data_IF_433273624618
#
_entry.id   IF_433273624618
#
_cell.length_a   1.000
_cell.length_b   1.000
_cell.length_c   1.000
_cell.angle_alpha   90.00
_cell.angle_beta   90.00
_cell.angle_gamma   90.00
#
_symmetry.space_group_name_H-M   'P 1'
#
loop_
_entity.id
_entity.type
_entity.pdbx_description
1 polymer ?
#
# COMPACT_ATOMS: atom_id res chain seq x y z
N UNK A 1 -16.15 -0.84 61.46
CA UNK A 1 -15.77 -1.94 60.94
C UNK A 1 -16.77 -3.53 60.54
N UNK A 2 -17.84 -3.44 61.14
CA UNK A 2 -19.03 -4.59 60.86
C UNK A 2 -19.83 -4.10 59.41
N UNK A 3 -20.19 -2.79 59.64
CA UNK A 3 -20.82 -2.10 58.42
C UNK A 3 -20.20 -2.11 57.07
N UNK A 4 -18.68 -2.08 57.01
CA UNK A 4 -17.93 -1.97 56.08
C UNK A 4 -17.78 -3.84 55.67
N UNK A 5 -17.64 -4.71 56.49
CA UNK A 5 -18.18 -6.01 56.06
C UNK A 5 -19.23 -6.42 55.52
N UNK A 6 -20.35 -5.90 55.81
CA UNK A 6 -21.26 -6.19 55.10
C UNK A 6 -21.50 -5.84 53.80
N UNK A 7 -21.16 -4.56 53.75
CA UNK A 7 -21.25 -3.41 52.48
C UNK A 7 -20.23 -4.45 51.29
N UNK A 8 -19.25 -4.61 51.62
CA UNK A 8 -18.36 -5.24 50.83
C UNK A 8 -19.27 -7.18 50.57
N UNK A 9 -19.50 -7.93 51.34
CA UNK A 9 -20.57 -9.08 51.27
C UNK A 9 -21.56 -8.72 50.12
N UNK A 10 -22.15 -7.71 50.27
CA UNK A 10 -23.38 -7.26 49.20
C UNK A 10 -23.22 -6.82 48.35
N UNK A 11 -22.07 -5.87 48.10
CA UNK A 11 -21.39 -5.60 46.58
C UNK A 11 -21.11 -6.80 46.13
N UNK A 12 -20.40 -7.81 46.49
CA UNK A 12 -19.73 -8.94 45.92
C UNK A 12 -20.69 -10.03 45.54
N UNK A 13 -22.25 -9.97 46.53
CA UNK A 13 -22.97 -11.21 45.96
C UNK A 13 -23.62 -10.28 44.73
N UNK A 14 -23.71 -9.00 44.59
CA UNK A 14 -24.48 -8.07 43.46
C UNK A 14 -23.75 -8.68 42.24
N UNK A 15 -22.15 -8.20 42.35
CA UNK A 15 -21.66 -8.86 41.06
C UNK A 15 -21.41 -9.70 40.44
N UNK A 16 -21.56 -11.16 41.68
CA UNK A 16 -22.05 -12.13 41.08
C UNK A 16 -23.28 -13.03 40.55
N UNK A 17 -24.23 -12.19 41.00
CA UNK A 17 -25.11 -12.11 40.44
C UNK A 17 -25.47 -11.61 38.75
N UNK A 18 -24.82 -10.26 38.94
CA UNK A 18 -25.15 -9.59 37.15
C UNK A 18 -24.16 -10.83 36.67
N UNK A 19 -22.55 -11.32 37.05
CA UNK A 19 -21.85 -12.02 36.34
C UNK A 19 -22.55 -13.13 35.95
N UNK A 20 -23.61 -13.78 36.55
CA UNK A 20 -24.53 -15.22 36.52
C UNK A 20 -25.50 -14.59 35.06
N UNK A 21 -26.06 -13.63 35.70
CA UNK A 21 -26.76 -13.02 34.30
C UNK A 21 -26.57 -13.02 33.18
N UNK A 22 -25.22 -12.58 33.10
CA UNK A 22 -24.35 -11.82 31.98
C UNK A 22 -24.16 -13.53 31.46
N UNK A 23 -23.52 -14.11 31.87
CA UNK A 23 -23.08 -15.38 31.95
C UNK A 23 -24.46 -16.59 31.30
N UNK A 24 -25.92 -16.18 31.72
CA UNK A 24 -27.28 -17.17 31.18
C UNK A 24 -27.29 -16.23 30.06
N UNK A 25 -27.44 -14.85 29.72
CA UNK A 25 -27.75 -14.12 28.61
C UNK A 25 -26.81 -14.24 27.41
N UNK A 26 -25.51 -14.83 27.81
CA UNK A 26 -24.07 -15.08 27.07
C UNK A 26 -24.79 -16.75 26.54
N UNK A 27 -24.84 -17.54 27.54
CA UNK A 27 -25.26 -18.92 27.60
C UNK A 27 -26.70 -18.63 26.31
N UNK A 28 -27.59 -18.44 26.49
CA UNK A 28 -29.09 -18.34 25.95
C UNK A 28 -29.00 -17.43 24.39
N UNK A 29 -28.01 -16.59 24.60
CA UNK A 29 -27.86 -15.87 23.46
C UNK A 29 -26.70 -16.86 22.38
N UNK A 30 -26.29 -18.00 22.95
CA UNK A 30 -25.70 -19.04 21.87
C UNK A 30 -26.31 -20.05 21.78
N UNK A 31 -27.68 -19.98 22.01
CA UNK A 31 -28.30 -20.76 21.04
C UNK A 31 -28.24 -20.41 19.58
N UNK A 32 -27.40 -21.20 18.95
CA UNK A 32 -27.68 -21.51 17.48
C UNK A 32 -29.04 -21.33 17.25
N UNK A 33 -29.42 -20.38 16.82
CA UNK A 33 -30.91 -20.66 16.06
C UNK A 33 -30.80 -21.19 15.08
N UNK A 34 -31.73 -22.66 15.03
CA UNK A 34 -32.10 -23.03 14.18
C UNK A 34 -33.03 -22.54 13.17
N UNK A 35 -32.10 -21.87 12.55
CA UNK A 35 -32.74 -20.88 11.51
C UNK A 35 -33.37 -22.20 10.18
N UNK A 36 -34.26 -22.37 10.16
CA UNK A 36 -35.04 -23.05 8.74
C UNK A 36 -36.46 -21.79 8.49
N UNK A 37 -36.47 -21.92 7.87
CA UNK A 37 -36.39 -21.51 6.32
C UNK A 37 -37.51 -20.61 5.91
N UNK A 38 -37.53 -19.48 6.54
CA UNK A 38 -38.97 -18.28 6.31
C UNK A 38 -38.52 -17.65 4.81
N UNK A 39 -37.50 -17.80 4.49
CA UNK A 39 -37.00 -17.29 2.86
C UNK A 39 -37.52 -18.59 2.09
N UNK A 40 -37.18 -20.37 2.08
CA UNK A 40 -37.71 -21.06 1.57
C UNK A 40 -39.82 -21.32 1.40
N UNK A 41 -40.33 -21.15 3.00
CA UNK A 41 -41.54 -20.72 2.68
C UNK A 41 -42.07 -19.91 2.15
N UNK A 42 -41.98 -18.66 2.59
CA UNK A 42 -42.18 -17.36 1.80
C UNK A 42 -42.26 -17.13 0.40
N UNK A 43 -41.43 -18.45 -0.68
CA UNK A 43 -41.43 -18.76 -1.81
C UNK A 43 -42.41 -19.77 -2.20
N UNK A 44 -43.12 -20.45 -1.29
CA UNK A 44 -43.85 -21.33 -1.26
C UNK A 44 -43.31 -23.19 -2.01
N UNK A 45 -41.70 -23.40 -1.07
CA UNK A 45 -41.66 -24.47 -0.58
C UNK A 45 -41.24 -25.03 0.44
N UNK A 46 -41.39 -26.43 0.62
CA UNK A 46 -42.02 -27.06 2.00
C UNK A 46 -41.09 -27.74 2.17
N UNK A 47 -40.98 -28.55 3.45
CA UNK A 47 -40.40 -29.89 3.83
C UNK A 47 -38.44 -30.05 2.70
N UNK A 48 -38.34 -29.32 2.44
CA UNK A 48 -36.95 -29.30 1.70
C UNK A 48 -35.67 -29.52 2.53
N UNK A 49 -35.60 -31.50 1.76
CA UNK A 49 -34.25 -32.04 2.13
C UNK A 49 -33.73 -32.50 0.68
N UNK A 50 -32.59 -32.99 1.18
CA UNK A 50 -31.30 -33.46 -0.02
C UNK A 50 -31.02 -34.83 1.08
N UNK A 51 -30.75 -36.00 0.02
CA UNK A 51 -30.72 -37.16 -0.35
C UNK A 51 -29.10 -37.14 0.69
N UNK A 52 -28.77 -37.85 2.00
CA UNK A 52 -27.34 -37.51 2.15
C UNK A 52 -26.63 -36.89 2.85
N UNK A 53 -27.33 -35.91 2.98
CA UNK A 53 -27.02 -34.20 3.52
C UNK A 53 -28.05 -33.80 4.70
N UNK A 54 -27.11 -33.48 6.01
CA UNK A 54 -27.58 -33.11 7.24
C UNK A 54 -28.30 -31.72 6.83
N UNK A 55 -29.65 -31.53 7.48
CA UNK A 55 -30.49 -30.07 7.59
C UNK A 55 -29.66 -28.65 8.22
N UNK A 56 -28.39 -29.17 9.04
CA UNK A 56 -27.49 -28.24 9.54
C UNK A 56 -26.63 -27.89 9.06
N UNK A 57 -26.62 -28.43 7.53
CA UNK A 57 -25.32 -27.81 5.84
C UNK A 57 -26.31 -27.36 5.08
N UNK A 58 -27.69 -27.17 5.13
CA UNK A 58 -28.54 -26.40 4.18
C UNK A 58 -28.29 -24.72 5.18
N UNK A 59 -28.01 -23.54 4.68
CA UNK A 59 -27.95 -22.20 5.15
C UNK A 59 -28.93 -21.61 4.06
N UNK A 60 -29.63 -21.08 4.92
CA UNK A 60 -30.32 -19.71 3.92
C UNK A 60 -29.26 -18.64 3.56
N UNK A 61 -29.54 -18.49 2.24
CA UNK A 61 -28.81 -17.13 1.84
C UNK A 61 -29.46 -15.93 1.21
N UNK A 62 -29.18 -14.77 2.09
CA UNK A 62 -30.74 -13.81 2.46
C UNK A 62 -30.49 -13.03 0.76
N UNK A 63 -31.71 -13.59 0.29
CA UNK A 63 -32.80 -13.15 -0.15
C UNK A 63 -32.28 -13.42 -1.86
N UNK A 64 -32.17 -14.72 -1.95
CA UNK A 64 -31.58 -15.09 -3.32
C UNK A 64 -31.64 -16.89 -3.26
N UNK A 65 -31.82 -17.27 -2.00
CA UNK A 65 -32.38 -19.04 -1.78
C UNK A 65 -31.72 -19.67 -0.64
N UNK A 66 -30.87 -20.45 -1.02
CA UNK A 66 -30.30 -21.68 0.25
C UNK A 66 -28.87 -22.13 -0.33
N UNK A 67 -27.98 -22.43 0.34
CA UNK A 67 -26.80 -23.17 0.04
C UNK A 67 -26.65 -24.45 1.21
N UNK A 68 -26.38 -25.13 0.17
CA UNK A 68 -26.22 -26.75 1.01
C UNK A 68 -24.48 -27.30 1.06
N UNK A 69 -24.03 -27.55 2.08
CA UNK A 69 -23.05 -27.63 1.98
C UNK A 69 -22.46 -29.11 2.30
N UNK A 70 -22.24 -29.77 1.33
CA UNK A 70 -21.96 -31.37 1.32
C UNK A 70 -20.90 -32.01 2.39
N UNK A 71 -21.21 -32.81 2.95
CA UNK A 71 -20.67 -33.35 3.89
C UNK A 71 -19.54 -34.52 3.32
N UNK A 72 -18.34 -34.63 4.09
CA UNK A 72 -17.04 -35.56 3.81
C UNK A 72 -17.26 -36.69 2.79
N UNK A 73 -18.45 -37.82 3.31
CA UNK A 73 -18.78 -38.59 3.07
C UNK A 73 -19.93 -38.79 2.31
N UNK A 74 -19.76 -37.79 1.58
CA UNK A 74 -21.15 -37.59 0.64
C UNK A 74 -20.92 -38.18 -0.87
N UNK A 75 -22.09 -39.20 -1.04
CA UNK A 75 -21.79 -40.40 -2.21
C UNK A 75 -21.96 -39.76 -3.80
N UNK A 76 -23.07 -38.50 -3.91
CA UNK A 76 -23.43 -38.11 -4.98
C UNK A 76 -22.39 -37.05 -5.18
N UNK A 77 -21.23 -36.99 -4.82
CA UNK A 77 -20.30 -35.91 -6.05
C UNK A 77 -20.53 -34.31 -5.26
N UNK A 78 -20.54 -33.89 -7.30
CA UNK A 78 -21.49 -32.36 -7.10
C UNK A 78 -22.80 -32.60 -7.54
N UNK A 79 -23.23 -33.56 -7.63
CA UNK A 79 -24.81 -33.95 -8.21
C UNK A 79 -25.12 -34.16 -6.85
N UNK A 80 -26.68 -33.30 -6.61
CA UNK A 80 -27.35 -33.23 -5.75
C UNK A 80 -28.84 -34.34 -5.86
N UNK A 81 -29.20 -34.78 -4.83
CA UNK A 81 -30.51 -34.90 -4.99
C UNK A 81 -31.61 -34.44 -4.60
N UNK A 82 -32.41 -33.33 -5.00
CA UNK A 82 -33.20 -32.59 -3.86
C UNK A 82 -34.43 -32.88 -3.78
N UNK A 83 -35.72 -33.32 -2.75
CA UNK A 83 -36.82 -33.45 -2.70
C UNK A 83 -37.66 -32.35 -1.71
N UNK A 84 -38.48 -31.55 -2.37
CA UNK A 84 -39.52 -30.78 -1.62
C UNK A 84 -40.68 -30.93 -2.04
N UNK A 85 -41.72 -30.12 -0.91
CA UNK A 85 -43.29 -29.83 -1.54
C UNK A 85 -43.01 -28.30 -1.91
N UNK A 86 -44.20 -28.57 -2.72
CA UNK A 86 -44.41 -27.04 -3.66
C UNK A 86 -45.54 -26.41 -3.92
N UNK A 87 -45.74 -25.91 -3.92
CA UNK A 87 -47.32 -25.01 -3.89
C UNK A 87 -47.85 -25.42 -5.21
N UNK A 88 -48.92 -25.76 -5.48
CA UNK A 88 -49.36 -26.34 -7.23
C UNK A 88 -48.99 -25.33 -8.21
N UNK A 89 -48.58 -24.62 -7.60
CA UNK A 89 -48.92 -23.23 -8.94
C UNK A 89 -47.23 -22.76 -9.40
N UNK A 90 -45.96 -23.19 -8.61
CA UNK A 90 -44.97 -23.08 -9.10
C UNK A 90 -44.18 -23.72 -9.65
N UNK A 91 -43.24 -23.40 -10.72
CA UNK A 91 -42.72 -23.61 -11.38
C UNK A 91 -41.15 -24.25 -11.47
N UNK A 92 -40.75 -25.47 -11.86
CA UNK A 92 -39.42 -25.87 -11.39
C UNK A 92 -38.86 -25.69 -13.13
N UNK A 93 -38.00 -24.43 -13.31
CA UNK A 93 -37.53 -25.17 -14.39
C UNK A 93 -36.50 -26.01 -15.11
N UNK A 94 -36.20 -26.77 -14.03
CA UNK A 94 -34.88 -27.77 -13.82
C UNK A 94 -34.82 -28.95 -12.98
N UNK A 95 -35.39 -29.56 -13.30
CA UNK A 95 -35.67 -30.86 -12.74
C UNK A 95 -35.15 -32.62 -13.83
N UNK A 96 -33.89 -32.17 -13.26
CA UNK A 96 -32.82 -34.00 -13.61
C UNK A 96 -33.51 -35.14 -14.44
N UNK A 97 -31.96 -35.51 -14.86
CA UNK A 97 -32.05 -36.70 -15.48
C UNK A 97 -33.40 -37.78 -15.10
N UNK A 98 -33.78 -38.60 -16.03
CA UNK A 98 -34.62 -39.84 -15.36
C UNK A 98 -34.46 -40.18 -13.57
N UNK A 99 -33.42 -40.12 -13.15
CA UNK A 99 -33.03 -40.60 -11.46
C UNK A 99 -33.10 -39.84 -10.57
N UNK A 100 -33.36 -38.24 -11.13
CA UNK A 100 -34.10 -37.26 -9.69
C UNK A 100 -32.10 -36.83 -9.54
N UNK A 101 -31.01 -36.83 -10.48
CA UNK A 101 -29.74 -36.03 -10.18
C UNK A 101 -29.99 -34.37 -10.86
N UNK A 102 -29.29 -34.03 -10.00
CA UNK A 102 -29.31 -32.14 -10.61
C UNK A 102 -27.90 -31.70 -10.06
N UNK A 103 -27.30 -31.04 -11.72
CA UNK A 103 -26.20 -31.40 -11.38
C UNK A 103 -25.96 -29.24 -10.26
N UNK A 104 -25.31 -29.57 -9.77
CA UNK A 104 -24.99 -28.36 -8.35
C UNK A 104 -25.95 -27.23 -8.43
N UNK A 105 -27.03 -27.15 -9.28
CA UNK A 105 -27.99 -26.21 -9.13
C UNK A 105 -29.30 -26.40 -9.03
N UNK A 106 -30.13 -25.67 -8.17
CA UNK A 106 -31.90 -25.87 -8.99
C UNK A 106 -32.45 -24.40 -9.25
N UNK A 107 -32.98 -23.84 -9.59
CA UNK A 107 -34.05 -22.59 -9.74
C UNK A 107 -34.98 -22.97 -9.89
N UNK A 108 -36.09 -22.65 -8.72
CA UNK A 108 -37.68 -22.57 -8.74
C UNK A 108 -37.92 -21.03 -8.95
N UNK A 109 -38.89 -21.28 -9.22
CA UNK A 109 -39.90 -19.88 -9.21
C UNK A 109 -41.55 -20.00 -8.67
N UNK A 110 -41.63 -18.64 -7.24
CA UNK A 110 -42.59 -19.36 -6.77
C UNK A 110 -43.62 -18.58 -6.92
N UNK A 111 -44.73 -18.31 -6.69
CA UNK A 111 -46.09 -17.97 -6.57
C UNK A 111 -46.71 -16.89 -6.14
N UNK A 112 -46.50 -15.91 -5.22
CA UNK A 112 -46.73 -15.10 -4.58
C UNK A 112 -46.10 -13.39 -4.27
N UNK A 113 -46.93 -12.98 -5.41
CA UNK A 113 -46.38 -11.27 -5.36
C UNK A 113 -45.59 -10.79 -6.00
N UNK A 114 -44.52 -11.96 -6.16
CA UNK A 114 -42.92 -11.02 -7.23
C UNK A 114 -42.66 -12.57 -7.60
N UNK A 115 -42.22 -12.73 -8.92
CA UNK A 115 -41.41 -13.75 -9.65
C UNK A 115 -40.27 -13.74 -9.14
N UNK A 116 -39.48 -14.61 -8.06
CA UNK A 116 -38.38 -14.46 -7.62
C UNK A 116 -38.10 -15.56 -7.90
N UNK A 117 -36.85 -15.47 -8.47
CA UNK A 117 -36.44 -17.15 -8.60
C UNK A 117 -35.09 -17.58 -7.32
N UNK A 118 -35.86 -18.54 -6.74
CA UNK A 118 -35.09 -19.69 -5.53
C UNK A 118 -33.95 -20.47 -6.18
N UNK A 119 -32.45 -20.02 -5.57
CA UNK A 119 -31.35 -20.35 -6.18
C UNK A 119 -31.09 -21.17 -5.15
N UNK A 120 -30.65 -22.93 -4.96
CA UNK A 120 -30.31 -23.69 -4.38
C UNK A 120 -28.86 -24.07 -4.97
N UNK A 121 -27.70 -23.47 -4.63
CA UNK A 121 -26.17 -23.67 -4.71
C UNK A 121 -25.70 -24.37 -3.77
N UNK A 122 -24.72 -25.76 -4.25
CA UNK A 122 -24.21 -26.77 -3.71
C UNK A 122 -22.50 -25.92 -3.61
N UNK A 123 -22.45 -26.43 -2.48
CA UNK A 123 -21.06 -26.25 -1.77
C UNK A 123 -20.07 -27.50 -1.75
N UNK A 124 -19.35 -28.13 -2.36
CA UNK A 124 -18.62 -29.17 -1.88
C UNK A 124 -17.99 -29.26 -1.01
N UNK A 125 -17.86 -30.72 0.05
CA UNK A 125 -16.92 -30.52 0.94
C UNK A 125 -15.62 -30.51 0.69
N UNK A 126 -15.02 -30.42 -0.10
CA UNK A 126 -13.89 -30.06 -0.99
C UNK A 126 -14.13 -28.87 -2.24
N UNK A 127 -14.74 -27.88 -2.14
CA UNK A 127 -14.95 -26.86 -3.21
C UNK A 127 -13.94 -26.29 -4.20
N UNK A 128 -12.41 -26.32 -3.83
CA UNK A 128 -11.24 -26.31 -4.25
C UNK A 128 -10.54 -27.36 -4.02
N UNK A 129 -9.42 -27.92 -5.22
CA UNK A 129 -8.29 -28.38 -4.83
C UNK A 129 -7.10 -27.32 -5.99
N UNK A 130 -5.82 -26.94 -4.67
CA UNK A 130 -4.68 -26.90 -5.42
C UNK A 130 -3.89 -27.47 -5.61
N UNK A 131 -3.79 -27.49 -7.41
CA UNK A 131 -2.66 -28.12 -7.55
C UNK A 131 -1.14 -28.01 -7.37
N UNK A 132 -0.40 -28.89 -6.99
CA UNK A 132 0.91 -28.74 -6.57
C UNK A 132 1.65 -28.57 -7.92
N UNK A 133 2.75 -27.58 -7.57
CA UNK A 133 3.67 -27.24 -8.41
C UNK A 133 5.26 -28.54 -8.30
N UNK A 134 4.87 -28.89 -7.24
CA UNK A 134 6.34 -30.00 -6.65
C UNK A 134 7.34 -29.13 -6.45
N UNK A 135 7.35 -27.51 -6.34
CA UNK A 135 8.47 -26.86 -6.04
C UNK A 135 7.94 -25.89 -5.15
N UNK A 136 9.23 -25.42 -4.46
CA UNK A 136 8.80 -23.75 -3.57
C UNK A 136 8.77 -22.54 -4.56
N UNK A 137 7.69 -21.68 -4.36
CA UNK A 137 7.22 -20.62 -5.04
C UNK A 137 8.62 -19.80 -4.62
N UNK A 138 9.05 -19.42 -4.93
CA UNK A 138 10.29 -18.44 -4.58
C UNK A 138 10.33 -16.95 -5.64
N UNK A 139 10.24 -15.61 -4.40
CA UNK A 139 10.29 -14.44 -5.39
C UNK A 139 11.43 -13.77 -4.48
N UNK A 140 12.36 -13.03 -5.10
CA UNK A 140 12.83 -11.80 -4.69
C UNK A 140 12.08 -10.54 -3.96
N UNK A 141 12.11 -10.10 -2.97
CA UNK A 141 11.45 -8.52 -3.20
C UNK A 141 11.82 -7.85 -3.37
N UNK A 142 11.56 -7.01 -4.34
CA UNK A 142 12.00 -6.10 -4.93
C UNK A 142 11.21 -4.79 -4.87
N UNK A 143 10.58 -4.16 -3.47
CA UNK A 143 9.81 -3.48 -3.08
C UNK A 143 8.52 -2.92 -4.17
N UNK A 144 8.06 -4.04 -4.73
CA UNK A 144 7.35 -3.95 -5.92
C UNK A 144 6.02 -5.09 -5.65
N UNK A 145 4.87 -4.99 -5.38
CA UNK A 145 4.14 -6.31 -5.56
C UNK A 145 4.54 -6.68 -6.70
N UNK A 146 4.16 -8.39 -6.55
CA UNK A 146 4.34 -8.83 -7.09
C UNK A 146 3.57 -10.25 -7.14
N UNK A 147 3.09 -10.73 -8.08
CA UNK A 147 2.26 -12.07 -8.73
C UNK A 147 2.36 -13.52 -8.55
N UNK A 148 2.01 -13.92 -7.30
CA UNK A 148 1.99 -15.48 -7.70
C UNK A 148 0.79 -16.45 -7.87
N UNK A 149 1.05 -16.87 -9.02
CA UNK A 149 0.04 -17.57 -9.79
C UNK A 149 0.50 -19.32 -9.79
N UNK A 150 -0.85 -19.72 -9.85
CA UNK A 150 -0.98 -21.20 -9.71
C UNK A 150 -2.35 -21.55 -10.32
N UNK A 151 -2.54 -23.11 -10.20
CA UNK A 151 -3.58 -23.46 -10.68
C UNK A 151 -4.45 -24.41 -9.53
N UNK A 152 -5.89 -24.30 -10.10
CA UNK A 152 -6.83 -24.64 -9.34
C UNK A 152 -7.79 -25.69 -10.05
N UNK A 153 -8.91 -26.55 -9.07
CA UNK A 153 -9.99 -27.22 -9.68
C UNK A 153 -10.88 -27.08 -9.17
N UNK A 154 -11.62 -26.33 -9.32
CA UNK A 154 -13.39 -26.42 -8.63
C UNK A 154 -14.36 -26.67 -8.53
N UNK A 155 -15.40 -26.41 -7.97
CA UNK A 155 -16.17 -28.04 -7.82
C UNK A 155 -17.53 -27.06 -7.04
N UNK A 156 -18.77 -27.38 -7.59
CA UNK A 156 -20.06 -27.24 -7.46
C UNK A 156 -20.70 -26.17 -8.12
N UNK A 157 -21.32 -25.70 -7.40
CA UNK A 157 -22.30 -24.33 -8.64
C UNK A 157 -21.74 -23.35 -9.03
N UNK A 158 -21.92 -22.53 -10.62
CA UNK A 158 -20.94 -21.54 -10.41
C UNK A 158 -21.66 -20.47 -10.44
N UNK A 159 -22.65 -20.37 -9.93
CA UNK A 159 -23.49 -19.04 -8.74
C UNK A 159 -22.84 -18.72 -7.46
N UNK A 160 -21.62 -17.75 -7.63
CA UNK A 160 -21.26 -16.86 -6.78
C UNK A 160 -20.63 -15.84 -7.06
N UNK A 161 -21.08 -14.20 -7.08
CA UNK A 161 -20.26 -13.20 -7.08
C UNK A 161 -19.22 -12.85 -6.39
N UNK A 162 -19.27 -13.84 -5.19
CA UNK A 162 -18.12 -13.35 -4.29
C UNK A 162 -16.46 -13.96 -4.19
N UNK A 163 -16.55 -14.61 -5.46
CA UNK A 163 -15.42 -15.36 -5.99
C UNK A 163 -14.61 -14.84 -6.95
N UNK A 164 -15.02 -13.56 -6.79
CA UNK A 164 -13.96 -12.96 -7.94
C UNK A 164 -12.86 -12.14 -6.99
N UNK A 165 -13.01 -12.21 -5.89
CA UNK A 165 -12.02 -11.42 -4.79
C UNK A 165 -11.83 -12.11 -3.94
N UNK A 166 -11.41 -14.10 -3.73
CA UNK A 166 -11.26 -14.40 -2.28
C UNK A 166 -10.07 -13.96 -1.79
N UNK A 167 -10.53 -14.14 -0.11
CA UNK A 167 -9.73 -13.47 0.52
C UNK A 167 -8.26 -14.72 0.87
N UNK A 168 -7.15 -14.21 1.13
CA UNK A 168 -5.68 -14.67 1.40
C UNK A 168 -4.89 -14.39 2.92
N UNK A 169 -4.48 -15.44 2.65
CA UNK A 169 -3.85 -14.80 4.62
C UNK A 169 -2.47 -15.50 3.94
N UNK A 170 -1.77 -14.73 4.14
CA UNK A 170 0.21 -14.80 4.41
C UNK A 170 0.56 -14.97 5.65
N UNK A 171 0.54 -16.21 5.89
CA UNK A 171 1.18 -16.50 7.37
C UNK A 171 3.03 -16.82 7.10
N UNK A 172 3.29 -15.58 7.97
CA UNK A 172 5.22 -15.89 8.34
C UNK A 172 5.28 -16.87 9.23
N UNK A 173 6.21 -17.81 9.17
CA UNK A 173 6.53 -19.03 9.46
C UNK A 173 6.63 -18.89 10.41
N UNK A 174 7.99 -17.67 11.14
CA UNK A 174 8.76 -17.76 12.09
C UNK A 174 8.13 -16.60 13.46
N UNK A 175 7.73 -15.96 12.87
CA UNK A 175 7.15 -14.70 13.42
C UNK A 175 5.56 -14.89 13.51
N UNK A 176 4.71 -16.05 12.97
CA UNK A 176 3.42 -15.90 12.97
C UNK A 176 2.93 -14.68 12.62
N UNK A 177 3.42 -14.01 11.69
CA UNK A 177 2.71 -12.35 11.22
C UNK A 177 2.04 -13.01 10.24
N UNK A 178 0.62 -12.54 9.80
CA UNK A 178 -0.71 -12.93 8.91
C UNK A 178 -1.08 -11.26 8.61
N UNK A 179 -0.16 -11.50 7.41
CA UNK A 179 -1.06 -10.22 6.45
C UNK A 179 -2.42 -10.69 5.32
N UNK A 180 -2.88 -10.16 4.73
CA UNK A 180 -4.12 -10.42 4.08
C UNK A 180 -3.84 -9.61 2.45
N UNK A 181 -4.18 -10.69 2.17
CA UNK A 181 -4.51 -9.94 0.19
C UNK A 181 -5.77 -10.52 -0.24
N UNK A 182 -5.71 -10.22 -1.57
CA UNK A 182 -6.67 -10.68 -2.42
C UNK A 182 -6.58 -11.66 -3.44
N UNK A 183 -7.41 -12.88 -3.82
CA UNK A 183 -6.91 -13.66 -5.02
C UNK A 183 -8.04 -13.46 -6.30
N UNK A 184 -7.49 -12.96 -7.37
CA UNK A 184 -7.76 -13.16 -8.70
C UNK A 184 -8.00 -14.49 -9.32
N UNK A 185 -9.57 -15.10 -9.69
CA UNK A 185 -9.25 -16.37 -10.11
C UNK A 185 -10.35 -15.83 -11.80
N UNK A 186 -10.17 -16.41 -12.73
CA UNK A 186 -10.64 -16.58 -13.44
C UNK A 186 -12.02 -17.49 -13.38
N UNK A 187 -13.21 -16.98 -13.81
CA UNK A 187 -14.26 -18.79 -13.89
C UNK A 187 -14.05 -19.44 -14.73
N UNK A 188 -13.94 -20.88 -14.24
CA UNK A 188 -13.55 -21.99 -14.97
C UNK A 188 -14.40 -22.26 -16.34
N UNK A 189 -14.24 -22.71 -17.34
CA UNK A 189 -15.25 -22.73 -18.62
C UNK A 189 -16.04 -23.94 -18.39
N UNK A 190 -15.20 -24.61 -16.99
CA UNK A 190 -16.44 -26.07 -16.99
C UNK A 190 -16.10 -26.64 -15.20
N UNK A 191 -17.07 -27.33 -14.57
CA UNK A 191 -16.42 -27.57 -13.72
C UNK A 191 -15.22 -28.60 -13.66
N UNK A 192 -14.54 -28.47 -12.60
CA UNK A 192 -13.26 -29.50 -12.55
C UNK A 192 -12.19 -29.07 -13.38
N UNK A 193 -12.24 -28.08 -14.18
CA UNK A 193 -10.98 -27.04 -15.21
C UNK A 193 -10.19 -26.60 -14.39
N UNK A 194 -9.04 -26.83 -14.87
CA UNK A 194 -8.09 -26.40 -14.46
C UNK A 194 -8.14 -24.85 -14.94
N UNK A 195 -8.36 -23.88 -13.88
CA UNK A 195 -8.42 -22.67 -13.43
C UNK A 195 -6.88 -21.70 -12.85
N UNK A 196 -6.17 -20.87 -13.69
CA UNK A 196 -5.42 -19.57 -13.43
C UNK A 196 -6.16 -19.17 -11.93
N UNK A 197 -4.90 -18.90 -11.04
CA UNK A 197 -5.55 -18.13 -9.85
C UNK A 197 -4.39 -17.31 -9.81
N UNK A 198 -4.44 -16.37 -9.61
CA UNK A 198 -3.39 -15.52 -8.82
C UNK A 198 -3.16 -14.49 -7.70
N UNK A 199 -2.56 -14.26 -7.19
CA UNK A 199 -2.49 -13.70 -5.59
C UNK A 199 -1.81 -12.56 -5.70
N UNK A 200 -1.73 -11.48 -5.28
CA UNK A 200 -0.83 -9.89 -5.35
C UNK A 200 -0.35 -10.27 -3.79
N UNK A 201 1.23 -10.49 -3.70
CA UNK A 201 2.20 -10.47 -2.93
C UNK A 201 2.19 -9.10 -2.15
N UNK A 202 1.92 -8.95 -1.23
CA UNK A 202 2.48 -7.41 -0.56
C UNK A 202 3.80 -6.63 -0.99
N UNK A 203 4.44 -5.63 -1.21
CA UNK A 203 5.78 -5.59 -1.16
C UNK A 203 6.53 -5.39 0.01
N UNK A 204 5.55 -5.24 1.37
CA UNK A 204 6.02 -4.95 2.44
C UNK A 204 6.38 -6.19 3.63
N UNK A 205 6.43 -7.38 2.98
CA UNK A 205 6.38 -8.71 3.34
C UNK A 205 8.16 -8.74 3.79
N UNK A 206 8.22 -9.23 4.84
CA UNK A 206 9.58 -9.74 5.36
C UNK A 206 10.08 -10.97 4.53
N UNK A 207 11.30 -10.83 4.32
CA UNK A 207 11.85 -12.17 3.68
C UNK A 207 11.91 -13.37 4.74
N UNK A 208 11.44 -14.40 4.03
CA UNK A 208 10.97 -16.04 5.09
C UNK A 208 10.26 -16.70 4.11
N UNK A 209 9.80 -17.58 4.79
CA UNK A 209 8.77 -19.04 4.66
C UNK A 209 7.36 -18.52 5.06
N UNK A 210 6.16 -18.83 3.83
CA UNK A 210 4.97 -18.27 3.73
C UNK A 210 4.24 -19.62 4.19
N UNK A 211 3.41 -19.70 4.57
CA UNK A 211 2.11 -20.75 4.95
C UNK A 211 1.34 -19.29 4.03
N UNK A 212 0.82 -19.75 2.77
CA UNK A 212 -0.41 -19.26 2.09
C UNK A 212 -1.52 -20.02 2.10
N UNK A 213 -3.08 -19.16 2.65
CA UNK A 213 -4.11 -19.35 2.89
C UNK A 213 -5.16 -18.82 2.01
N UNK A 214 -5.78 -19.85 1.22
CA UNK A 214 -6.71 -19.27 0.49
C UNK A 214 -8.11 -19.36 0.85
N UNK A 215 -8.86 -18.44 1.43
CA UNK A 215 -10.60 -18.99 1.62
C UNK A 215 -11.43 -18.97 0.21
N UNK A 216 -12.23 -20.20 0.21
CA UNK A 216 -13.12 -20.01 -0.84
C UNK A 216 -14.53 -20.94 -0.74
N UNK A 217 -15.67 -20.17 -0.44
CA UNK A 217 -16.76 -20.38 0.16
C UNK A 217 -16.64 -20.95 1.33
N UNK A 218 -15.80 -20.03 2.47
CA UNK A 218 -16.17 -20.35 3.34
C UNK A 218 -15.17 -21.52 4.04
N UNK A 219 -14.54 -21.72 2.69
CA UNK A 219 -13.54 -23.02 3.43
C UNK A 219 -12.19 -22.92 3.33
N UNK A 220 -11.17 -23.24 4.07
CA UNK A 220 -9.73 -22.60 4.04
C UNK A 220 -9.22 -23.55 3.12
N UNK A 221 -8.31 -23.43 2.21
CA UNK A 221 -7.14 -24.29 1.37
C UNK A 221 -5.53 -23.67 1.84
N UNK A 222 -5.06 -24.50 1.96
CA UNK A 222 -3.45 -24.20 2.40
C UNK A 222 -2.86 -24.50 1.02
N UNK A 223 -2.20 -23.63 0.15
CA UNK A 223 -1.56 -23.61 -0.98
C UNK A 223 -0.30 -25.07 -0.35
N UNK A 224 -0.11 -26.13 -1.43
CA UNK A 224 1.05 -27.32 -0.87
C UNK A 224 2.25 -26.91 -1.01
N UNK A 225 2.58 -26.34 -1.98
CA UNK A 225 4.08 -25.59 -2.29
C UNK A 225 4.23 -24.66 -1.51
N UNK A 226 5.71 -24.22 -0.19
CA UNK A 226 6.14 -23.41 -0.30
C UNK A 226 6.03 -22.02 -0.51
N UNK A 227 6.01 -20.87 -0.10
CA UNK A 227 5.80 -19.15 -0.37
C UNK A 227 7.24 -19.12 -0.07
N UNK A 228 8.08 -18.65 -0.33
CA UNK A 228 9.74 -18.36 -0.39
C UNK A 228 9.89 -16.95 -0.46
N UNK A 229 10.46 -16.45 0.07
CA UNK A 229 10.42 -14.79 -0.07
C UNK A 229 11.92 -14.46 0.54
N UNK A 230 12.89 -13.99 -0.13
CA UNK A 230 14.24 -13.93 -0.67
C UNK A 230 14.43 -12.48 -0.48
N UNK A 231 15.37 -12.43 0.39
CA UNK A 231 15.95 -10.47 0.36
C UNK A 231 16.37 -10.34 -1.63
N UNK A 232 16.28 -9.48 -1.68
CA UNK A 232 16.28 -8.79 -3.03
C UNK A 232 17.62 -8.46 -3.05
N UNK A 233 17.79 -7.05 -4.29
CA UNK A 233 18.68 -6.10 -4.36
C UNK A 233 18.43 -4.97 -3.00
N UNK A 234 19.75 -4.59 -2.74
CA UNK A 234 18.93 -3.04 -1.88
C UNK A 234 18.63 -2.18 -3.55
N UNK A 235 17.72 -1.57 -2.69
CA UNK A 235 16.88 -0.50 -3.24
C UNK A 235 16.51 1.04 -2.57
N UNK A 236 17.27 2.13 -3.12
CA UNK A 236 17.09 3.19 -2.40
C UNK A 236 15.60 3.85 -3.21
N UNK A 237 14.60 4.38 -2.56
CA UNK A 237 13.32 4.43 -2.95
C UNK A 237 12.76 5.20 -1.63
N UNK A 238 12.67 6.63 -2.25
CA UNK A 238 12.41 8.10 -1.17
C UNK A 238 10.85 7.44 -1.67
N UNK A 239 10.11 6.98 -1.12
CA UNK A 239 8.60 6.99 -1.49
C UNK A 239 7.62 8.46 -1.09
N UNK A 240 8.79 8.98 -0.34
CA UNK A 240 8.60 10.31 -0.18
C UNK A 240 9.35 10.85 -1.34
N UNK A 241 9.16 11.02 -2.87
CA UNK A 241 9.85 11.62 -4.16
C UNK A 241 10.11 13.42 -3.56
N UNK A 242 10.55 13.57 -1.99
CA UNK A 242 11.29 14.83 -1.89
C UNK A 242 12.31 14.66 -1.12
N UNK A 243 13.31 16.16 -1.65
CA UNK A 243 14.38 16.23 -1.29
C UNK A 243 14.08 15.79 0.62
N UNK A 244 15.30 15.28 1.68
CA UNK A 244 15.23 15.07 2.89
C UNK A 244 15.15 16.62 3.00
N UNK A 245 14.34 16.79 4.19
CA UNK A 245 14.55 17.97 5.22
C UNK A 245 14.87 17.95 6.78
N UNK A 246 15.59 18.58 7.01
CA UNK A 246 16.01 18.12 8.54
C UNK A 246 16.34 19.79 9.43
N UNK A 247 14.80 20.03 10.15
CA UNK A 247 15.17 20.94 10.96
C UNK A 247 16.40 20.81 11.72
N UNK A 248 16.78 22.16 12.43
CA UNK A 248 18.09 22.30 13.82
C UNK A 248 17.39 21.57 14.72
N UNK A 249 16.28 22.60 15.19
CA UNK A 249 15.33 21.28 16.10
C UNK A 249 15.30 19.82 15.99
N UNK A 250 15.30 18.97 14.98
CA UNK A 250 15.04 17.91 14.77
C UNK A 250 15.97 17.40 13.47
N UNK A 251 17.04 16.86 14.09
CA UNK A 251 18.19 16.34 13.58
C UNK A 251 18.29 14.83 12.83
N UNK A 252 17.06 14.69 12.78
CA UNK A 252 16.84 13.08 12.67
C UNK A 252 16.15 12.96 10.76
N UNK A 253 17.22 12.38 10.35
CA UNK A 253 17.27 12.09 9.07
C UNK A 253 16.53 10.68 8.76
N UNK A 254 15.92 10.65 8.04
CA UNK A 254 15.30 8.74 7.47
C UNK A 254 15.53 8.96 5.85
N UNK A 255 16.25 7.93 5.39
CA UNK A 255 16.37 7.21 4.48
C UNK A 255 15.30 6.21 4.31
N UNK A 256 14.07 6.08 2.63
CA UNK A 256 13.43 5.29 2.95
C UNK A 256 14.40 4.14 1.81
N UNK A 257 13.59 2.82 1.50
CA UNK A 257 13.94 1.85 0.48
C UNK A 257 13.68 0.01 0.97
N UNK A 258 14.34 -0.54 0.77
CA UNK A 258 13.60 -1.75 0.86
C UNK A 258 14.66 -2.39 0.88
N UNK A 259 14.76 -3.96 1.20
CA UNK A 259 15.98 -4.97 1.83
C UNK A 259 17.00 -4.27 2.42
N UNK A 260 17.34 -3.40 3.57
CA UNK A 260 18.01 -3.28 4.42
C UNK A 260 18.17 -4.10 5.57
N UNK A 261 19.47 -5.09 5.74
CA UNK A 261 19.83 -5.98 6.40
C UNK A 261 20.76 -5.35 6.99
N UNK A 262 21.32 -5.56 8.32
CA UNK A 262 22.39 -5.16 9.07
C UNK A 262 23.80 -5.74 8.79
N UNK A 263 23.66 -6.15 7.88
CA UNK A 263 25.21 -7.32 7.46
C UNK A 263 25.73 -6.56 6.43
N UNK A 264 25.43 -4.79 5.81
CA UNK A 264 25.91 -4.21 4.91
C UNK A 264 26.31 -2.97 5.92
N UNK A 265 26.91 -2.19 5.49
CA UNK A 265 27.35 -1.00 5.75
C UNK A 265 26.64 0.29 5.01
N UNK A 266 26.14 1.18 5.62
CA UNK A 266 25.36 2.10 5.10
C UNK A 266 25.66 3.40 5.43
N UNK A 267 26.25 4.14 4.53
CA UNK A 267 26.92 5.48 4.66
C UNK A 267 26.63 6.74 3.69
N UNK A 268 26.02 8.01 4.31
CA UNK A 268 25.76 9.05 3.58
C UNK A 268 26.74 9.54 3.39
N UNK A 269 27.03 10.19 2.36
CA UNK A 269 27.92 11.45 2.60
C UNK A 269 27.18 12.99 1.66
N UNK A 270 27.22 13.81 2.32
CA UNK A 270 26.82 14.93 2.53
C UNK A 270 27.88 15.81 1.90
N UNK A 271 27.75 16.36 0.72
CA UNK A 271 28.80 16.93 -0.07
C UNK A 271 28.57 18.41 -0.04
N UNK A 272 29.27 19.62 -0.08
CA UNK A 272 28.91 20.74 0.07
C UNK A 272 30.31 21.99 -0.93
N UNK A 273 30.03 22.50 -1.71
CA UNK A 273 31.40 23.10 -1.77
C UNK A 273 31.79 24.04 -1.18
N UNK A 274 31.21 24.71 -0.80
CA UNK A 274 32.14 25.35 0.94
C UNK A 274 32.47 25.09 1.73
N UNK A 275 32.52 23.46 1.98
CA UNK A 275 33.23 22.58 3.00
C UNK A 275 33.71 21.26 3.06
N UNK A 276 33.92 20.70 3.95
CA UNK A 276 34.61 19.18 3.95
C UNK A 276 33.48 18.52 3.52
N UNK A 277 34.01 16.84 3.08
CA UNK A 277 32.04 16.42 2.88
C UNK A 277 32.26 15.68 4.20
N UNK A 278 31.11 15.32 4.56
CA UNK A 278 30.70 14.64 5.93
C UNK A 278 30.67 13.20 5.50
N UNK A 279 30.63 12.36 6.62
CA UNK A 279 30.55 10.72 5.94
C UNK A 279 29.36 10.72 7.13
N UNK A 280 28.43 10.05 7.29
CA UNK A 280 27.65 9.67 7.97
C UNK A 280 27.05 8.17 8.09
N UNK A 281 27.38 7.90 9.22
CA UNK A 281 26.69 6.47 9.30
C UNK A 281 25.14 5.94 9.38
N UNK A 282 24.29 5.63 8.73
CA UNK A 282 23.09 4.81 8.64
C UNK A 282 22.86 3.88 9.08
N UNK A 283 21.91 3.80 10.53
CA UNK A 283 21.66 2.56 11.00
C UNK A 283 20.44 1.72 10.44
N UNK A 284 20.03 0.62 10.26
CA UNK A 284 18.79 0.11 9.76
C UNK A 284 17.76 -0.05 10.70
N UNK A 285 16.69 0.83 11.35
CA UNK A 285 15.76 0.61 11.51
C UNK A 285 14.81 -0.55 11.45
N UNK A 286 14.66 -0.82 10.22
CA UNK A 286 13.38 -1.47 9.82
C UNK A 286 14.26 -1.77 7.93
N UNK A 287 13.82 -3.46 7.37
CA UNK A 287 13.83 -3.46 5.95
C UNK A 287 13.63 -2.13 5.12
N UNK A 288 13.02 -1.50 5.67
CA UNK A 288 12.19 -0.34 5.10
C UNK A 288 13.08 1.25 5.07
N UNK A 289 13.82 1.42 6.37
CA UNK A 289 14.11 2.50 7.13
C UNK A 289 15.70 2.23 6.80
N UNK A 290 16.39 3.39 6.80
CA UNK A 290 17.56 3.58 7.44
C UNK A 290 17.29 4.88 8.28
N UNK A 291 18.24 5.14 9.05
CA UNK A 291 18.04 6.61 9.93
C UNK A 291 19.22 6.75 10.60
N UNK A 292 20.10 8.22 10.70
CA UNK A 292 20.76 8.48 11.20
C UNK A 292 20.31 10.00 11.65
N UNK A 293 21.54 10.46 12.99
CA UNK A 293 21.27 12.16 13.37
C UNK A 293 22.34 12.85 12.86
N UNK A 294 21.59 14.05 12.48
CA UNK A 294 23.11 14.85 11.61
C UNK A 294 23.30 15.29 12.84
N UNK A 295 24.77 15.03 12.93
CA UNK A 295 25.91 16.36 13.86
C UNK A 295 25.48 17.65 14.08
N UNK A 296 25.69 18.14 15.53
CA UNK A 296 25.24 19.67 15.66
C UNK A 296 26.24 20.36 14.54
N UNK A 297 27.92 19.86 14.81
CA UNK A 297 28.53 20.20 14.00
C UNK A 297 28.42 20.63 12.29
N UNK A 298 27.43 19.88 11.79
CA UNK A 298 26.84 19.84 10.61
C UNK A 298 26.30 21.27 10.76
N UNK A 299 26.74 22.13 9.68
CA UNK A 299 26.31 23.37 9.62
C UNK A 299 24.77 23.90 9.13
N UNK A 300 23.80 24.76 9.15
CA UNK A 300 22.71 24.56 8.10
C UNK A 300 22.98 24.84 6.85
N UNK A 301 22.50 23.97 5.87
CA UNK A 301 22.98 24.52 4.31
C UNK A 301 22.18 23.56 3.32
N UNK A 302 22.26 23.49 2.87
CA UNK A 302 22.07 22.45 1.20
C UNK A 302 23.09 21.55 1.34
N UNK A 303 22.88 19.90 1.09
CA UNK A 303 23.95 19.18 0.75
C UNK A 303 23.41 18.42 -0.23
N UNK A 304 24.19 18.39 -1.13
CA UNK A 304 24.22 16.82 -2.59
C UNK A 304 24.38 15.56 -1.36
N UNK A 305 23.28 14.89 -1.32
CA UNK A 305 23.34 13.53 -0.43
C UNK A 305 23.39 12.30 -1.70
N UNK A 306 24.97 11.72 -1.39
CA UNK A 306 25.01 9.83 -1.81
C UNK A 306 25.27 8.62 -0.64
N UNK A 307 24.42 8.18 -0.90
CA UNK A 307 24.41 6.73 0.03
C UNK A 307 25.41 5.48 -0.45
N UNK A 308 26.44 5.49 0.07
CA UNK A 308 27.29 4.25 -0.01
C UNK A 308 27.20 3.03 0.48
N UNK A 309 26.69 2.21 0.31
CA UNK A 309 26.46 0.41 0.60
C UNK A 309 27.74 -0.05 0.25
N UNK A 310 28.12 -0.36 1.33
CA UNK A 310 29.76 -1.49 1.30
C UNK A 310 30.43 -0.45 0.45
N UNK A 311 30.57 0.85 0.51
CA UNK A 311 31.66 1.43 0.09
C UNK A 311 31.05 1.67 -1.82
N UNK A 312 30.03 1.42 -1.95
CA UNK A 312 29.51 1.66 -3.37
C UNK A 312 28.92 3.06 -2.88
N UNK A 313 28.62 3.79 -4.18
CA UNK A 313 27.67 4.49 -4.91
C UNK A 313 26.39 4.06 -5.41
N UNK A 314 25.46 4.17 -4.27
CA UNK A 314 23.97 3.77 -4.98
C UNK A 314 22.97 4.69 -5.15
N UNK A 315 22.55 5.42 -6.64
CA UNK A 315 21.47 6.11 -6.90
C UNK A 315 20.30 6.56 -6.13
N UNK A 316 20.21 7.40 -5.25
CA UNK A 316 18.66 7.72 -5.12
C UNK A 316 17.69 7.97 -6.21
N UNK A 317 16.27 7.08 -6.52
CA UNK A 317 15.70 7.02 -7.34
C UNK A 317 15.12 8.03 -7.18
N UNK A 318 15.40 10.12 -7.82
CA UNK A 318 13.99 11.05 -7.63
C UNK A 318 13.45 11.06 -8.76
N UNK A 319 12.42 11.39 -8.61
CA UNK A 319 11.66 11.72 -9.59
C UNK A 319 11.65 13.15 -10.21
N UNK A 320 12.82 13.73 -10.08
CA UNK A 320 12.78 15.38 -10.92
C UNK A 320 14.49 15.49 -11.25
N UNK A 321 15.26 14.19 -11.56
CA UNK A 321 16.79 13.97 -11.79
C UNK A 321 17.70 15.24 -10.84
N UNK A 322 17.26 15.39 -9.96
CA UNK A 322 18.25 16.29 -9.46
C UNK A 322 19.41 15.87 -8.62
N UNK A 323 19.87 16.72 -7.88
CA UNK A 323 21.39 16.64 -6.68
C UNK A 323 21.23 15.55 -5.72
N UNK A 324 19.62 14.81 -5.44
CA UNK A 324 19.51 14.17 -4.16
C UNK A 324 19.98 15.29 -2.86
N UNK A 325 19.07 16.31 -2.30
CA UNK A 325 19.65 17.23 -1.74
C UNK A 325 18.85 17.51 -0.37
N UNK A 326 20.07 17.22 0.82
CA UNK A 326 19.57 17.28 2.34
C UNK A 326 19.75 18.35 2.12
N UNK A 327 18.75 19.31 2.97
CA UNK A 327 18.42 20.57 3.75
C UNK A 327 18.72 20.40 5.37
N UNK A 328 19.54 21.22 5.42
CA UNK A 328 19.52 21.09 7.50
C UNK A 328 19.32 22.89 7.86
N UNK A 329 17.82 22.51 7.81
CA UNK A 329 17.18 23.93 7.47
C UNK A 329 17.07 24.63 9.45
N UNK A 330 17.01 26.02 9.80
CA UNK A 330 17.23 26.98 10.19
C UNK A 330 15.35 27.10 10.85
N UNK A 331 14.78 27.21 9.96
CA UNK A 331 13.30 27.45 10.37
C UNK A 331 12.11 26.87 8.84
N UNK A 332 11.64 25.75 9.82
CA UNK A 332 10.76 24.88 8.65
C UNK A 332 9.71 25.85 7.36
N UNK A 333 9.62 27.31 7.91
CA UNK A 333 8.93 27.77 6.81
C UNK A 333 10.05 28.60 5.88
N UNK A 334 11.15 28.68 5.56
CA UNK A 334 12.03 29.29 4.95
C UNK A 334 12.07 28.50 3.43
N UNK A 335 11.38 29.00 1.88
CA UNK A 335 12.10 29.12 1.33
C UNK A 335 13.28 27.99 0.68
N UNK A 336 13.56 26.79 0.07
CA UNK A 336 14.38 25.86 -0.76
C UNK A 336 14.75 25.84 -1.85
N UNK A 337 16.06 26.46 -1.75
CA UNK A 337 17.27 26.38 -3.63
C UNK A 337 17.05 24.56 -3.54
N UNK A 338 16.48 24.61 -4.27
CA UNK A 338 16.70 23.00 -4.53
C UNK A 338 17.90 22.71 -5.97
N UNK A 339 17.76 23.34 -7.05
CA UNK A 339 18.20 23.45 -8.01
C UNK A 339 18.79 24.57 -8.40
N UNK A 340 19.83 24.57 -9.45
CA UNK A 340 19.97 26.02 -10.25
C UNK A 340 20.01 25.10 -11.49
N UNK A 341 19.37 25.57 -12.90
CA UNK A 341 19.33 24.74 -14.16
C UNK A 341 18.92 25.90 -15.52
N UNK A 342 18.58 25.63 -16.60
CA UNK A 342 18.27 26.06 -17.10
C UNK A 342 17.36 25.31 -18.67
N UNK A 343 16.69 26.11 -19.42
CA UNK A 343 15.49 25.64 -20.33
C UNK A 343 16.45 24.79 -21.24
N UNK A 344 17.76 24.65 -21.57
CA UNK A 344 18.49 23.34 -22.41
C UNK A 344 18.40 22.13 -21.46
N UNK A 345 18.51 21.85 -20.35
CA UNK A 345 18.37 20.92 -19.37
C UNK A 345 17.11 20.07 -19.11
N UNK A 346 16.11 20.64 -19.90
CA UNK A 346 14.81 19.73 -19.90
C UNK A 346 15.01 18.77 -20.56
N UNK A 347 14.47 17.57 -19.81
CA UNK A 347 14.33 16.29 -19.73
C UNK A 347 12.82 15.98 -19.48
N UNK A 348 12.02 14.80 -20.04
CA UNK A 348 10.79 14.22 -20.60
C UNK A 348 11.08 13.10 -19.94
N UNK A 349 10.39 12.90 -18.61
CA UNK A 349 10.21 11.24 -17.71
C UNK A 349 8.87 10.78 -18.68
N UNK A 350 9.18 9.23 -18.84
CA UNK A 350 8.05 8.27 -19.86
C UNK A 350 6.73 8.44 -19.26
N UNK A 351 6.40 9.36 -18.31
CA UNK A 351 5.33 9.62 -17.95
C UNK A 351 4.98 11.28 -17.99
N UNK A 352 5.47 12.01 -19.25
CA UNK A 352 5.48 12.91 -19.79
C UNK A 352 6.06 14.07 -18.74
N UNK A 353 6.30 14.46 -17.99
CA UNK A 353 6.58 15.21 -16.76
C UNK A 353 8.21 16.01 -17.34
N UNK A 354 8.25 16.93 -17.19
CA UNK A 354 9.05 17.80 -17.55
C UNK A 354 10.48 18.36 -16.59
N UNK A 355 11.38 17.23 -16.61
CA UNK A 355 12.48 17.77 -15.18
C UNK A 355 13.65 18.22 -16.13
N UNK A 356 14.47 18.29 -15.14
CA UNK A 356 15.56 19.37 -14.99
C UNK A 356 16.62 19.27 -14.52
N UNK A 357 17.62 19.05 -15.51
CA UNK A 357 19.28 18.32 -14.77
C UNK A 357 20.04 19.82 -14.66
N UNK A 358 20.41 19.27 -13.23
CA UNK A 358 21.30 20.51 -12.41
C UNK A 358 22.18 21.42 -13.03
N UNK A 359 22.99 22.17 -13.24
CA UNK A 359 23.77 23.67 -14.04
C UNK A 359 24.50 23.80 -13.02
N UNK A 360 25.66 24.22 -13.50
CA UNK A 360 26.61 25.16 -12.45
C UNK A 360 27.29 25.87 -13.34
N UNK A 361 27.20 26.43 -14.46
CA UNK A 361 27.80 27.01 -15.87
C UNK A 361 26.79 27.81 -16.45
N UNK A 362 26.83 29.17 -16.47
CA UNK A 362 25.66 30.17 -16.82
C UNK A 362 26.15 31.21 -17.88
N UNK A 363 25.47 31.50 -18.95
CA UNK A 363 26.13 32.62 -19.77
C UNK A 363 25.22 33.90 -19.69
N UNK A 364 25.58 34.95 -19.72
CA UNK A 364 25.42 36.62 -19.50
C UNK A 364 24.36 36.24 -20.75
N UNK A 365 23.12 37.15 -20.12
CA UNK A 365 21.64 37.26 -21.14
C UNK A 365 21.14 36.35 -21.23
N UNK A 366 21.11 35.56 -20.40
CA UNK A 366 20.24 34.11 -20.29
C UNK A 366 19.44 33.76 -19.48
N UNK A 367 18.45 33.08 -19.25
CA UNK A 367 17.85 33.15 -17.92
C UNK A 367 18.08 31.73 -17.62
N UNK A 368 18.49 32.20 -15.89
CA UNK A 368 18.94 30.93 -15.15
C UNK A 368 17.36 30.43 -14.47
N UNK A 369 17.09 28.97 -14.52
CA UNK A 369 15.94 28.40 -14.26
C UNK A 369 16.21 28.07 -12.95
N UNK A 370 15.46 28.32 -11.30
CA UNK A 370 15.52 28.21 -10.01
C UNK A 370 14.34 27.23 -9.87
N UNK A 371 14.78 25.81 -9.20
CA UNK A 371 13.77 24.93 -9.18
C UNK A 371 13.71 24.88 -7.11
N UNK A 372 12.75 25.56 -6.96
CA UNK A 372 12.12 26.02 -5.46
C UNK A 372 10.92 25.13 -4.80
N UNK A 373 11.26 24.47 -3.51
CA UNK A 373 10.32 24.38 -2.42
C UNK A 373 10.01 25.09 -1.90
N UNK A 374 8.68 25.60 -1.31
CA UNK A 374 8.06 26.27 -0.41
C UNK A 374 6.97 25.59 0.42
N UNK A 375 7.44 24.85 1.80
CA UNK A 375 6.45 24.04 2.23
C UNK A 375 4.68 24.31 2.40
N UNK A 376 4.62 25.99 2.46
CA UNK A 376 3.44 26.74 2.52
C UNK A 376 2.69 26.77 1.12
N UNK A 377 3.46 26.46 0.21
CA UNK A 377 2.50 26.40 -1.16
C UNK A 377 2.83 27.93 -1.52
N UNK A 378 2.91 29.50 -0.93
CA UNK A 378 2.31 30.54 -1.24
C UNK A 378 3.04 31.05 -2.35
N UNK A 379 3.04 31.53 -3.59
CA UNK A 379 3.17 32.46 -4.08
C UNK A 379 4.57 33.26 -3.46
N UNK A 380 5.16 33.55 -2.94
CA UNK A 380 6.24 34.41 -2.28
C UNK A 380 6.24 35.63 -3.63
N UNK A 381 5.70 36.95 -2.99
CA UNK A 381 6.27 38.33 -3.61
C UNK A 381 7.64 38.32 -3.64
N UNK A 382 8.28 38.79 -4.38
CA UNK A 382 9.56 39.47 -4.32
C UNK A 382 10.79 38.49 -4.46
N UNK A 383 10.73 37.73 -5.00
CA UNK A 383 11.70 36.64 -5.45
C UNK A 383 12.68 37.33 -6.00
N UNK A 384 14.09 36.95 -5.31
CA UNK A 384 15.53 37.47 -5.57
C UNK A 384 15.93 36.20 -5.88
N UNK A 385 17.45 35.96 -6.54
CA UNK A 385 18.60 35.32 -6.40
C UNK A 385 19.55 36.41 -6.16
N UNK A 386 20.16 35.86 -4.91
CA UNK A 386 21.15 36.77 -4.38
C UNK A 386 22.58 36.16 -4.59
N UNK A 387 23.53 36.82 -5.38
CA UNK A 387 24.52 35.98 -5.83
C UNK A 387 25.76 36.48 -5.56
N UNK A 388 26.74 36.00 -4.39
CA UNK A 388 27.70 36.85 -3.75
C UNK A 388 29.08 35.79 -4.34
N UNK A 389 29.87 37.15 -5.14
CA UNK A 389 30.99 36.58 -6.05
C UNK A 389 32.19 35.82 -4.69
N UNK A 390 32.54 34.79 -5.36
CA UNK A 390 33.44 33.51 -4.06
C UNK A 390 35.19 34.45 -3.73
N UNK A 391 35.14 35.26 -4.74
CA UNK A 391 36.46 35.81 -4.76
C UNK A 391 36.47 37.34 -4.17
N UNK A 392 35.57 38.08 -4.44
CA UNK A 392 35.42 39.74 -3.95
C UNK A 392 34.97 39.89 -2.80
N UNK A 393 34.24 38.92 -2.92
CA UNK A 393 32.62 38.88 -1.54
C UNK A 393 31.65 40.13 -2.24
N UNK A 394 31.51 40.51 -3.50
CA UNK A 394 30.23 41.81 -3.60
C UNK A 394 28.88 40.71 -3.93
N UNK A 395 28.15 41.18 -3.78
CA UNK A 395 26.88 40.31 -3.53
C UNK A 395 26.34 41.85 -4.84
N UNK A 396 25.77 40.73 -5.75
CA UNK A 396 24.36 40.83 -6.83
C UNK A 396 23.10 40.24 -6.57
N UNK A 397 22.55 40.77 -7.12
CA UNK A 397 20.93 40.19 -7.09
C UNK A 397 20.44 40.41 -8.59
N UNK A 398 20.20 38.91 -8.70
CA UNK A 398 19.11 38.65 -9.78
C UNK A 398 17.55 38.54 -9.25
N UNK A 399 16.82 39.52 -10.22
CA UNK A 399 15.57 39.79 -10.32
C UNK A 399 14.71 38.50 -10.96
N UNK A 400 13.07 38.19 -10.41
CA UNK A 400 12.53 37.30 -11.13
C UNK A 400 12.03 37.75 -12.27
N UNK A 401 11.87 37.02 -13.33
CA UNK A 401 11.03 37.57 -14.42
C UNK A 401 9.64 36.72 -14.43
N UNK A 402 8.47 37.41 -14.88
CA UNK A 402 7.31 36.70 -15.03
C UNK A 402 6.90 35.47 -15.33
N UNK A 403 7.42 34.63 -16.32
CA UNK A 403 7.17 33.41 -15.89
C UNK A 403 7.78 32.62 -14.87
N UNK A 404 6.94 32.13 -14.22
CA UNK A 404 6.38 31.01 -13.37
C UNK A 404 5.90 30.20 -13.57
N UNK A 405 6.52 28.57 -13.58
CA UNK A 405 5.86 27.31 -13.68
C UNK A 405 5.27 26.94 -12.29
N UNK A 406 3.98 26.30 -12.36
CA UNK A 406 4.26 25.34 -10.96
C UNK A 406 3.80 23.78 -10.73
N UNK A 407 4.23 23.11 -10.72
CA UNK A 407 3.45 21.87 -10.77
C UNK A 407 2.32 21.65 -10.04
N UNK A 408 1.36 21.50 -10.62
CA UNK A 408 -0.02 21.38 -10.06
C UNK A 408 0.01 19.84 -9.25
N UNK A 409 -0.11 19.98 -7.83
CA UNK A 409 -0.08 19.17 -6.94
C UNK A 409 1.16 18.95 -6.04
N UNK A 410 2.34 19.76 -6.28
CA UNK A 410 2.87 19.34 -5.64
C UNK A 410 3.52 20.99 -5.55
N UNK A 411 4.74 21.38 -4.25
CA UNK A 411 5.15 22.50 -3.67
C UNK A 411 6.34 23.37 -4.48
N UNK A 412 6.51 22.87 -5.55
CA UNK A 412 7.42 23.28 -6.38
C UNK A 412 7.40 24.01 -7.05
N UNK A 413 7.99 25.17 -6.75
CA UNK A 413 8.22 26.53 -8.17
C UNK A 413 9.63 25.97 -9.38
N UNK A 414 9.18 26.89 -10.36
CA UNK A 414 10.09 26.44 -11.52
C UNK A 414 10.10 28.56 -11.66
N UNK A 415 11.21 28.91 -11.18
CA UNK A 415 11.43 30.48 -11.41
C UNK A 415 12.45 31.05 -12.04
N UNK A 416 12.39 31.80 -13.63
CA UNK A 416 13.36 32.29 -14.34
C UNK A 416 13.73 33.65 -13.52
N UNK A 417 14.88 33.76 -14.18
CA UNK A 417 15.89 34.78 -13.60
C UNK A 417 17.11 35.21 -14.18
N UNK A 418 16.98 36.09 -15.12
CA UNK A 418 17.37 36.70 -16.24
C UNK A 418 18.52 37.21 -15.99
N UNK A 419 19.98 36.79 -16.19
CA UNK A 419 21.56 36.95 -16.01
C UNK A 419 21.57 38.39 -17.03
N UNK A 420 21.29 39.77 -16.53
CA UNK A 420 21.87 41.06 -17.36
C UNK A 420 23.00 40.54 -18.39
N UNK A 421 23.44 41.28 -19.38
CA UNK A 421 24.27 41.17 -21.12
C UNK A 421 25.74 41.95 -19.48
N UNK A 422 25.23 42.87 -19.30
CA UNK A 422 26.69 43.19 -17.79
C UNK A 422 26.91 42.82 -16.53
N UNK A 423 26.17 41.45 -16.50
CA UNK A 423 26.30 41.13 -15.25
C UNK A 423 28.01 40.67 -15.16
N UNK A 424 28.52 40.79 -13.62
CA UNK A 424 30.27 40.27 -13.74
C UNK A 424 30.20 38.79 -13.95
N UNK A 425 31.60 38.55 -14.75
CA UNK A 425 32.00 37.19 -14.94
C UNK A 425 32.25 36.47 -13.34
N UNK A 426 32.60 35.32 -13.07
CA UNK A 426 32.86 34.77 -11.65
C UNK A 426 32.38 33.75 -11.12
N UNK A 427 32.82 33.45 -9.72
CA UNK A 427 31.90 32.73 -9.46
C UNK A 427 31.36 32.85 -7.89
N UNK A 428 29.98 32.19 -7.92
CA UNK A 428 29.56 32.71 -7.23
C UNK A 428 28.47 31.97 -6.13
N UNK A 429 27.98 32.03 -4.82
CA UNK A 429 27.38 31.42 -3.90
C UNK A 429 26.13 32.26 -4.16
N UNK A 430 25.03 31.26 -4.09
CA UNK A 430 23.26 31.53 -4.42
C UNK A 430 22.94 31.29 -3.13
N UNK A 431 21.93 32.52 -2.98
CA UNK A 431 20.98 32.33 -2.01
C UNK A 431 19.12 32.24 -2.48
N UNK A 432 18.58 32.18 -2.43
CA UNK A 432 17.48 32.64 -3.35
C UNK A 432 16.24 33.12 -1.51
N UNK A 433 15.99 34.45 -2.03
CA UNK A 433 15.11 35.26 -1.15
C UNK A 433 13.63 35.28 -1.76
N UNK A 434 12.66 35.22 -0.71
CA UNK A 434 11.50 35.95 -0.79
C UNK A 434 10.77 36.39 0.28
N UNK A 435 9.43 37.07 -0.39
CA UNK A 435 8.86 37.66 1.07
C UNK A 435 7.22 37.04 0.96
N UNK A 436 7.05 35.79 1.73
CA UNK A 436 5.79 35.18 1.42
C UNK A 436 4.30 35.82 1.94
N UNK A 437 4.76 36.61 2.55
CA UNK A 437 3.31 37.42 3.39
C UNK A 437 3.62 38.98 2.88
N UNK A 438 4.04 39.15 2.12
CA UNK A 438 4.24 40.85 1.82
C UNK A 438 5.30 41.44 2.73
N UNK A 439 5.64 41.19 4.24
CA UNK A 439 6.14 41.83 4.87
C UNK A 439 7.97 41.30 5.26
N UNK A 440 7.50 39.86 5.45
CA UNK A 440 9.09 39.30 5.98
C UNK A 440 9.48 38.72 4.99
N UNK A 441 11.07 39.20 4.83
CA UNK A 441 11.83 38.79 3.40
C UNK A 441 12.25 37.32 4.36
N UNK A 442 12.66 35.91 3.37
CA UNK A 442 13.19 34.94 4.23
C UNK A 442 13.92 34.36 3.18
N UNK A 443 14.85 33.28 3.65
CA UNK A 443 16.08 33.57 2.91
C UNK A 443 16.20 31.58 3.03
N UNK A 444 16.58 31.28 1.35
CA UNK A 444 16.64 29.69 1.77
C UNK A 444 18.35 29.31 2.64
N UNK A 445 18.54 28.36 3.10
CA UNK A 445 19.73 27.96 3.06
C UNK A 445 20.58 28.41 1.78
N UNK A 446 22.01 28.47 1.64
CA UNK A 446 22.96 28.34 0.47
C UNK A 446 22.60 27.37 -0.50
N UNK A 447 23.04 27.86 -1.91
CA UNK A 447 23.08 26.09 -3.02
C UNK A 447 24.64 25.57 -2.50
N UNK A 448 23.92 24.30 -2.64
CA UNK A 448 25.47 23.64 -1.94
C UNK A 448 26.68 23.35 -3.35
N UNK A 449 26.61 23.71 -4.75
CA UNK A 449 27.36 24.16 -5.42
C UNK A 449 27.70 25.86 -5.56
N UNK A 450 28.65 26.12 -6.12
CA UNK A 450 29.10 27.20 -6.59
C UNK A 450 28.78 27.59 -8.34
N UNK A 451 28.12 28.61 -8.56
CA UNK A 451 27.80 28.66 -9.94
C UNK A 451 28.89 29.48 -10.83
N UNK A 452 29.14 29.49 -11.99
CA UNK A 452 29.74 30.51 -12.46
C UNK A 452 29.36 31.31 -13.64
N UNK A 453 29.24 32.17 -13.69
CA UNK A 453 28.60 33.22 -14.77
C UNK A 453 29.86 33.69 -15.70
N UNK A 454 29.44 33.30 -17.19
CA UNK A 454 30.47 33.31 -18.42
C UNK A 454 30.13 34.67 -19.30
#
# INVERSE_FOLDING_TARGET
>A
MKVQQINAIYITMQRLRILYWVLLTVLIGCKEEDIRPEILEQNGIYDFRLEGVPNENIRPWPGFGVSVYLPADYKGGNKIKVSFKRSKKGQVEHLTNEEGWVNGSVTYEGNLIRIKPVFITVVPYKPAEIIAKGAPYRFKLTGRSQQLNFLTRHWGSDFESFDSSGQVRLIHKISGTVEHTTMKATPPASEGDLTPVSIDIPAELAAGEYKVVVYRRGKEKVLPDPLILEIGDIVISDGNHWPHFVTDTNRVLTISGYNFVKEHKYELELNNDFRTAQILKLKVVSPWKLQTTIPDEVAKDNYSAKINIDGKNKPFSNMFKSDNIVVVESDYNQPQLMSLTDLSQRDSTEFGLNVFKPKTTFKKGQNLLAIIFSPNGIFHQGKKLILKDVTTGKVHELYHDHLTGVFSGYLLSHIYFPIPSDFPIGRYEVVHSSVPDGITRRYSERYHRIITIE
#
